data_IF_744069769144
#
_entry.id   IF_744069769144
#
_cell.length_a   1.000
_cell.length_b   1.000
_cell.length_c   1.000
_cell.angle_alpha   90.00
_cell.angle_beta   90.00
_cell.angle_gamma   90.00
#
_symmetry.space_group_name_H-M   'P 1'
#
loop_
_entity.id
_entity.type
_entity.pdbx_description
1 polymer ?
#
# COMPACT_ATOMS: atom_id res chain seq x y z
N UNK A 1 -3.74 2.15 12.47
CA UNK A 1 -3.54 1.92 11.06
C UNK A 1 -4.83 2.16 10.37
N UNK A 2 -4.71 2.07 9.34
CA UNK A 2 -5.88 2.47 8.35
C UNK A 2 -5.73 1.21 6.64
N UNK A 3 -6.99 1.10 6.66
CA UNK A 3 -6.98 0.66 4.87
C UNK A 3 -8.02 1.35 4.19
N UNK A 4 -7.54 1.06 2.85
CA UNK A 4 -8.10 1.66 1.58
C UNK A 4 -8.04 0.47 0.27
N UNK A 5 -9.14 1.07 -1.00
CA UNK A 5 -8.63 0.49 -1.87
C UNK A 5 -7.51 1.04 -2.76
N UNK A 6 -6.32 0.48 -3.41
CA UNK A 6 -5.42 0.91 -4.61
C UNK A 6 -6.20 1.05 -5.87
N UNK A 7 -7.20 0.20 -6.43
CA UNK A 7 -8.06 -0.05 -7.23
C UNK A 7 -9.29 0.15 -6.78
N UNK A 8 -10.23 1.60 -6.60
CA UNK A 8 -11.45 1.52 -6.21
C UNK A 8 -12.43 0.78 -7.21
N UNK A 9 -11.91 1.14 -8.50
CA UNK A 9 -12.58 0.89 -9.98
C UNK A 9 -12.99 -0.80 -10.23
N UNK A 10 -12.34 -1.59 -9.35
CA UNK A 10 -12.62 -2.78 -9.50
C UNK A 10 -13.89 -3.31 -8.55
N UNK A 11 -13.88 -2.30 -7.39
CA UNK A 11 -14.77 -2.48 -6.10
C UNK A 11 -16.22 -1.97 -6.79
N UNK A 12 -16.86 -1.07 -7.95
CA UNK A 12 -18.23 -0.44 -8.56
C UNK A 12 -17.56 -0.19 -9.76
N UNK A 13 -18.50 -0.25 -10.40
CA UNK A 13 -19.05 0.46 -11.63
C UNK A 13 -19.62 1.65 -11.74
N UNK A 14 -19.92 2.42 -10.60
CA UNK A 14 -20.61 3.74 -10.55
C UNK A 14 -19.64 4.27 -9.48
N UNK A 15 -19.34 5.75 -9.35
CA UNK A 15 -18.36 6.66 -9.02
C UNK A 15 -18.75 6.54 -7.32
N UNK A 16 -19.93 6.84 -7.14
CA UNK A 16 -20.64 7.00 -5.94
C UNK A 16 -20.52 5.18 -5.23
N UNK A 17 -20.44 4.45 -5.87
CA UNK A 17 -20.06 3.29 -5.15
C UNK A 17 -18.77 2.65 -5.03
N UNK A 18 -17.90 3.55 -5.72
CA UNK A 18 -16.33 3.63 -5.62
C UNK A 18 -15.89 4.76 -4.00
N UNK A 19 -16.36 5.54 -4.31
CA UNK A 19 -16.06 6.33 -3.09
C UNK A 19 -16.68 6.19 -1.36
N UNK A 20 -18.12 5.69 -1.51
CA UNK A 20 -18.50 4.38 -0.77
C UNK A 20 -18.14 3.42 -0.05
N UNK A 21 -17.63 2.71 -0.91
CA UNK A 21 -16.95 1.42 -0.34
C UNK A 21 -14.92 1.72 0.49
N UNK A 22 -14.52 2.73 -0.77
CA UNK A 22 -13.14 3.52 0.76
C UNK A 22 -13.71 4.44 1.64
N UNK A 23 -14.31 5.16 1.71
CA UNK A 23 -15.28 5.89 2.83
C UNK A 23 -15.41 4.71 4.07
N UNK A 24 -15.89 3.72 3.24
CA UNK A 24 -15.95 2.55 4.88
C UNK A 24 -15.39 1.81 5.05
N UNK A 25 -13.56 2.56 4.47
CA UNK A 25 -12.48 1.86 5.51
C UNK A 25 -11.56 3.32 6.12
N UNK A 26 -11.85 4.41 5.58
CA UNK A 26 -11.53 5.19 6.11
C UNK A 26 -9.72 5.69 5.84
N UNK A 27 -9.98 5.24 4.53
CA UNK A 27 -8.36 5.37 3.95
C UNK A 27 -8.48 6.65 2.94
N UNK A 28 -7.39 6.69 2.06
CA UNK A 28 -7.73 7.70 1.15
C UNK A 28 -7.82 7.17 -0.19
N UNK A 29 -8.90 7.85 -1.12
CA UNK A 29 -8.97 7.90 -2.63
C UNK A 29 -8.15 7.85 -3.61
N UNK A 30 -7.66 6.89 -3.72
CA UNK A 30 -6.77 6.57 -4.81
C UNK A 30 -7.32 6.80 -6.77
N UNK A 31 -6.94 7.79 -7.49
CA UNK A 31 -7.33 7.77 -8.75
C UNK A 31 -6.09 8.36 -9.30
N UNK A 32 -7.14 7.95 -10.78
CA UNK A 32 -5.86 8.60 -11.99
C UNK A 32 -6.75 9.65 -12.38
N UNK A 33 -7.92 9.92 -12.28
CA UNK A 33 -9.22 10.83 -12.89
C UNK A 33 -9.19 12.05 -11.78
N UNK A 34 -9.16 13.10 -12.51
CA UNK A 34 -9.49 14.02 -11.97
C UNK A 34 -11.08 14.47 -11.49
N UNK A 35 -11.97 13.87 -12.12
CA UNK A 35 -13.29 13.81 -11.92
C UNK A 35 -13.44 13.42 -10.59
N UNK A 36 -12.98 12.17 -10.66
CA UNK A 36 -13.14 11.04 -9.51
C UNK A 36 -12.52 11.74 -8.00
N UNK A 37 -11.24 12.15 -8.27
CA UNK A 37 -10.85 13.04 -7.58
C UNK A 37 -11.31 14.66 -6.41
N UNK A 38 -12.19 14.91 -7.43
CA UNK A 38 -12.90 16.29 -7.27
C UNK A 38 -14.10 15.88 -6.70
N UNK A 39 -14.69 14.36 -6.74
CA UNK A 39 -16.40 13.72 -6.33
C UNK A 39 -15.94 13.34 -4.80
N UNK A 40 -14.10 12.92 -4.91
CA UNK A 40 -13.76 11.80 -3.46
C UNK A 40 -13.42 12.88 -2.48
N UNK A 41 -12.99 14.12 -2.76
CA UNK A 41 -13.16 15.53 -1.90
C UNK A 41 -14.40 15.99 -1.28
N UNK A 42 -15.08 16.17 -2.48
CA UNK A 42 -16.49 17.01 -1.87
C UNK A 42 -17.22 15.60 -0.78
N UNK A 43 -16.88 14.38 -1.30
CA UNK A 43 -17.90 13.46 -0.17
C UNK A 43 -16.65 13.71 0.96
N UNK A 44 -15.83 14.44 1.78
CA UNK A 44 -14.82 14.53 2.61
C UNK A 44 -13.58 13.53 2.86
N UNK A 45 -13.50 12.93 1.59
CA UNK A 45 -11.82 11.56 1.58
C UNK A 45 -10.80 12.34 1.21
N UNK A 46 -9.90 11.79 1.54
CA UNK A 46 -8.26 12.32 1.63
C UNK A 46 -8.03 11.92 0.32
N UNK A 47 -8.00 12.94 -0.54
CA UNK A 47 -7.46 12.45 -2.31
C UNK A 47 -6.27 11.97 -2.57
N UNK A 48 -5.85 11.03 -3.01
CA UNK A 48 -4.83 10.48 -3.83
C UNK A 48 -4.22 10.47 -5.47
N UNK A 49 -3.90 11.53 -6.40
CA UNK A 49 -3.62 11.34 -7.57
C UNK A 49 -2.71 10.82 -7.77
N UNK A 50 -2.85 9.06 -8.18
CA UNK A 50 -1.93 8.27 -9.15
C UNK A 50 -1.58 9.49 -10.57
N UNK A 51 -0.47 9.28 -10.90
CA UNK A 51 0.45 9.01 -11.51
C UNK A 51 1.42 8.18 -12.11
N UNK A 52 1.36 7.48 -13.35
CA UNK A 52 1.86 6.02 -13.60
C UNK A 52 3.49 6.74 -14.58
N UNK A 53 4.26 6.06 -13.95
CA UNK A 53 5.91 6.09 -13.89
C UNK A 53 6.08 5.54 -15.61
N UNK A 54 6.44 6.41 -16.29
CA UNK A 54 6.29 6.36 -18.00
C UNK A 54 7.90 5.97 -18.32
N UNK A 55 8.41 5.96 -17.45
CA UNK A 55 10.39 6.44 -17.40
C UNK A 55 10.79 7.51 -18.43
N UNK A 56 9.69 8.53 -18.31
CA UNK A 56 9.68 9.66 -19.39
C UNK A 56 9.65 10.77 -18.67
N UNK A 57 10.87 11.91 -19.02
CA UNK A 57 10.53 13.30 -18.32
C UNK A 57 9.03 14.12 -17.93
N UNK A 58 8.10 13.35 -19.50
CA UNK A 58 6.63 13.82 -18.66
C UNK A 58 6.35 13.30 -17.09
N UNK A 59 6.74 12.69 -16.59
CA UNK A 59 6.60 12.42 -15.15
C UNK A 59 6.50 13.96 -14.18
N UNK A 60 7.59 14.32 -14.39
CA UNK A 60 7.59 15.50 -13.82
C UNK A 60 6.80 16.73 -14.13
N UNK A 61 6.70 16.89 -15.68
CA UNK A 61 5.77 17.58 -15.73
C UNK A 61 3.75 17.07 -15.26
N UNK A 62 4.07 16.08 -15.04
CA UNK A 62 2.47 15.14 -14.45
C UNK A 62 2.26 15.76 -12.86
N UNK A 63 3.52 15.86 -12.13
CA UNK A 63 3.90 16.17 -10.71
C UNK A 63 3.24 17.01 -10.67
N UNK A 64 3.96 18.38 -11.37
CA UNK A 64 3.62 19.31 -11.68
C UNK A 64 2.42 20.25 -11.43
N UNK A 65 1.74 19.48 -12.52
CA UNK A 65 0.07 19.59 -13.24
C UNK A 65 -0.35 19.20 -11.93
N UNK A 66 -0.09 17.80 -11.08
CA UNK A 66 -1.03 18.04 -10.05
C UNK A 66 -0.99 18.86 -8.86
N UNK A 67 -0.07 19.71 -8.55
CA UNK A 67 -0.01 20.54 -7.44
C UNK A 67 -1.48 21.59 -7.32
N UNK A 68 -1.94 22.09 -8.79
CA UNK A 68 -2.67 22.52 -9.37
C UNK A 68 -4.03 22.17 -9.37
N UNK A 69 -3.97 20.73 -8.35
CA UNK A 69 -5.33 19.73 -8.24
C UNK A 69 -5.87 20.32 -6.44
N UNK A 70 -7.11 19.32 -5.97
CA UNK A 70 -6.89 19.09 -4.74
C UNK A 70 -6.82 17.84 -4.51
N UNK A 71 -5.68 17.27 -5.05
CA UNK A 71 -4.80 15.86 -4.10
C UNK A 71 -4.47 16.53 -2.72
N UNK A 72 -4.31 16.10 -2.29
CA UNK A 72 -4.13 16.15 -1.05
C UNK A 72 -2.35 14.77 -0.78
N UNK A 73 -2.79 13.85 -1.64
CA UNK A 73 -1.60 12.68 -1.57
C UNK A 73 -1.41 12.90 -3.58
N UNK A 74 0.08 12.91 -3.43
CA UNK A 74 0.15 12.85 -4.74
C UNK A 74 1.30 11.48 -4.42
N UNK A 75 0.75 10.24 -5.36
CA UNK A 75 1.30 8.79 -5.68
C UNK A 75 2.24 8.89 -6.91
N UNK A 76 3.39 8.47 -6.86
CA UNK A 76 3.76 8.16 -8.12
C UNK A 76 3.98 6.09 -7.96
N UNK A 77 2.84 5.33 -9.47
CA UNK A 77 3.32 3.97 -9.45
C UNK A 77 4.11 3.99 -10.28
N UNK A 78 5.55 2.85 -9.71
CA UNK A 78 6.67 3.40 -10.34
C UNK A 78 7.00 1.75 -10.29
N UNK A 79 8.04 1.18 -11.47
CA UNK A 79 8.55 0.27 -11.97
C UNK A 79 10.26 0.57 -11.29
N UNK A 80 10.44 1.98 -11.33
CA UNK A 80 12.31 2.54 -11.17
C UNK A 80 12.78 1.80 -10.13
N UNK A 81 12.27 1.14 -9.40
CA UNK A 81 12.92 0.32 -8.27
C UNK A 81 12.75 -0.93 -8.07
N UNK A 82 12.48 -1.57 -9.44
CA UNK A 82 12.28 -2.99 -9.41
C UNK A 82 13.51 -3.59 -9.72
N UNK A 83 13.73 -5.16 -9.55
CA UNK A 83 14.56 -6.06 -9.34
C UNK A 83 15.00 -6.06 -10.89
N UNK A 84 14.23 -5.99 -11.68
CA UNK A 84 14.40 -6.13 -13.02
C UNK A 84 15.68 -4.60 -13.63
N UNK A 85 15.13 -3.54 -13.04
CA UNK A 85 16.31 -1.95 -13.17
C UNK A 85 17.48 -2.30 -12.37
N UNK A 86 17.72 -3.21 -11.40
CA UNK A 86 18.92 -3.18 -10.74
C UNK A 86 20.51 -3.91 -11.67
N UNK A 87 19.60 -4.84 -13.04
CA UNK A 87 20.28 -5.46 -13.80
C UNK A 87 21.42 -4.82 -14.41
N UNK A 88 20.29 -3.11 -14.16
CA UNK A 88 21.32 -1.92 -15.35
C UNK A 88 22.32 -2.03 -14.61
N UNK A 89 23.53 -1.01 -15.53
CA UNK A 89 24.56 -0.46 -15.17
C UNK A 89 24.15 0.51 -13.84
N UNK A 90 24.99 0.89 -12.92
CA UNK A 90 24.87 1.80 -11.88
C UNK A 90 24.80 3.21 -12.04
N UNK A 91 25.16 3.74 -13.34
CA UNK A 91 24.93 4.56 -13.78
C UNK A 91 23.45 5.03 -13.88
N UNK A 92 23.05 4.34 -15.09
CA UNK A 92 21.47 4.35 -15.32
C UNK A 92 20.61 4.09 -13.93
N UNK A 93 21.39 3.23 -12.96
CA UNK A 93 20.38 3.14 -11.28
C UNK A 93 20.00 4.77 -10.87
N UNK A 94 21.29 5.01 -11.14
CA UNK A 94 21.61 6.73 -10.40
C UNK A 94 20.90 7.63 -10.95
N UNK A 95 20.97 7.50 -12.45
CA UNK A 95 19.62 8.51 -13.16
C UNK A 95 18.28 8.31 -12.89
N UNK A 96 18.04 7.22 -12.94
CA UNK A 96 16.26 6.88 -12.51
C UNK A 96 16.03 7.08 -10.73
N UNK A 97 17.30 6.93 -9.91
CA UNK A 97 16.70 7.50 -8.58
C UNK A 97 16.90 8.99 -8.71
N UNK A 98 17.53 9.68 -9.40
CA UNK A 98 17.47 11.08 -9.56
C UNK A 98 16.57 11.95 -10.57
N UNK A 99 16.21 10.89 -10.93
CA UNK A 99 14.61 11.21 -11.86
C UNK A 99 13.64 11.63 -11.16
N UNK A 100 13.30 9.80 -10.35
CA UNK A 100 12.26 9.92 -9.68
C UNK A 100 12.38 11.00 -8.24
N UNK A 101 13.74 11.15 -7.87
CA UNK A 101 13.91 12.29 -6.42
C UNK A 101 13.87 13.39 -6.78
N UNK A 102 13.78 13.85 -8.30
CA UNK A 102 13.63 15.18 -9.00
C UNK A 102 11.85 15.50 -8.93
N UNK A 103 11.05 14.60 -9.26
CA UNK A 103 9.62 14.77 -9.71
C UNK A 103 9.03 14.20 -8.00
N UNK A 104 9.36 13.30 -7.46
CA UNK A 104 8.82 13.21 -5.95
C UNK A 104 9.12 15.16 -5.50
N UNK A 105 10.52 15.51 -5.45
CA UNK A 105 10.45 16.86 -4.92
C UNK A 105 9.49 17.85 -5.49
N UNK A 106 9.15 17.76 -6.90
CA UNK A 106 8.44 18.84 -7.28
C UNK A 106 6.91 18.82 -6.45
N UNK A 107 6.47 17.84 -5.94
CA UNK A 107 5.60 17.71 -5.39
C UNK A 107 5.43 17.54 -3.46
N UNK A 108 6.93 19.17 -3.63
CA UNK A 108 6.70 19.52 -2.04
C UNK A 108 5.11 20.09 -1.92
N UNK A 109 4.95 20.11 -0.50
CA UNK A 109 3.78 20.80 -0.24
C UNK A 109 2.34 19.84 -0.48
N UNK A 110 2.55 18.97 -0.66
CA UNK A 110 1.90 17.40 -1.12
C UNK A 110 2.36 16.47 -0.33
N UNK A 111 1.28 15.60 0.17
CA UNK A 111 1.99 14.13 1.02
C UNK A 111 2.46 13.50 -0.18
N UNK A 112 3.62 12.91 -0.91
CA UNK A 112 4.78 12.41 -1.92
C UNK A 112 4.31 10.61 -1.33
N UNK A 113 3.75 9.55 -1.90
CA UNK A 113 3.59 8.66 -2.07
C UNK A 113 5.10 7.61 -3.63
N UNK A 114 4.93 6.58 -2.98
CA UNK A 114 5.88 5.91 -4.22
C UNK A 114 4.65 4.54 -3.89
N UNK A 115 4.43 4.17 -5.36
CA UNK A 115 3.26 2.69 -5.27
C UNK A 115 4.52 1.96 -5.72
N UNK A 116 4.92 0.67 -5.29
CA UNK A 116 5.92 -0.40 -5.93
C UNK A 116 5.41 -1.53 -5.72
N UNK A 117 4.42 -2.17 -6.42
CA UNK A 117 3.54 -3.53 -6.41
C UNK A 117 3.22 -4.07 -7.66
N UNK A 118 3.63 -3.86 -8.87
CA UNK A 118 4.11 -4.06 -10.34
C UNK A 118 5.03 -4.91 -10.76
N UNK A 119 6.29 -4.83 -9.73
CA UNK A 119 7.12 -5.76 -10.41
C UNK A 119 8.23 -6.14 -8.33
N UNK A 120 8.97 -6.91 -8.10
CA UNK A 120 9.94 -7.08 -7.41
C UNK A 120 10.60 -6.29 -7.31
N UNK A 121 10.76 -5.37 -5.90
CA UNK A 121 12.02 -4.32 -5.39
C UNK A 121 13.40 -4.91 -5.83
N UNK A 122 14.10 -4.05 -6.00
CA UNK A 122 15.47 -4.19 -5.71
C UNK A 122 16.03 -4.14 -4.05
N UNK A 123 17.23 -4.31 -3.86
CA UNK A 123 17.63 -4.15 -2.65
C UNK A 123 17.78 -2.71 -2.59
N UNK A 124 17.26 -1.99 -1.99
CA UNK A 124 17.37 -0.55 -1.60
C UNK A 124 18.34 -0.06 -0.30
N UNK A 125 19.42 0.85 -0.60
CA UNK A 125 19.70 1.25 0.85
C UNK A 125 19.10 2.34 1.67
N UNK A 126 19.51 2.48 2.68
CA UNK A 126 19.24 3.49 3.60
C UNK A 126 19.27 5.16 2.75
N UNK A 127 20.82 5.07 2.03
CA UNK A 127 21.25 6.10 1.26
C UNK A 127 20.06 6.61 0.15
N UNK A 128 20.07 5.49 -0.93
CA UNK A 128 19.01 5.65 -1.73
C UNK A 128 17.57 6.33 -0.97
N UNK A 129 17.15 5.34 0.03
CA UNK A 129 16.07 5.79 0.73
C UNK A 129 15.83 7.21 1.15
N UNK A 130 17.13 7.79 1.68
CA UNK A 130 17.57 9.36 1.59
C UNK A 130 17.85 10.07 0.77
N UNK A 131 17.84 9.74 -0.50
CA UNK A 131 17.83 10.58 -1.83
C UNK A 131 16.28 10.70 -2.06
N UNK A 132 15.18 9.70 -2.45
CA UNK A 132 13.71 9.84 -2.62
C UNK A 132 12.99 10.69 -1.67
N UNK A 133 12.75 11.91 -1.48
CA UNK A 133 11.71 12.80 -0.58
C UNK A 133 10.46 12.13 -0.52
N UNK A 134 10.16 10.62 -0.50
CA UNK A 134 8.49 10.65 -0.26
C UNK A 134 8.28 10.28 0.88
N UNK A 135 7.13 10.28 1.59
CA UNK A 135 6.81 10.63 2.81
C UNK A 135 6.05 9.16 3.45
N UNK A 136 5.69 8.33 2.04
CA UNK A 136 5.65 6.80 2.03
C UNK A 136 5.46 5.70 1.17
N UNK A 137 5.70 4.32 0.76
CA UNK A 137 5.91 3.81 -0.12
C UNK A 137 4.90 2.59 0.64
N UNK A 138 3.87 2.20 -0.64
CA UNK A 138 3.35 1.27 -0.66
C UNK A 138 4.19 0.28 -1.72
N UNK A 139 3.83 -1.32 -1.02
CA UNK A 139 4.32 -2.74 -1.66
C UNK A 139 3.37 -3.60 -1.19
N UNK A 140 3.86 -4.93 -2.49
CA UNK A 140 3.48 -6.22 -2.20
C UNK A 140 4.17 -7.48 -1.60
N UNK A 141 4.25 -7.65 -0.08
CA UNK A 141 5.22 -7.92 0.71
C UNK A 141 4.33 -9.73 0.27
N UNK A 142 3.59 -10.26 -0.44
CA UNK A 142 3.42 -11.18 -0.58
C UNK A 142 3.54 -11.76 -1.98
N UNK A 143 3.52 -10.64 -2.78
CA UNK A 143 3.85 -11.41 -4.21
C UNK A 143 5.26 -11.51 -4.13
N UNK A 144 6.18 -10.42 -3.57
CA UNK A 144 7.23 -10.10 -3.06
C UNK A 144 8.03 -10.08 -2.05
N UNK A 145 8.12 -11.33 -1.12
CA UNK A 145 8.51 -11.28 -0.06
C UNK A 145 9.85 -10.29 0.15
N UNK A 146 11.16 -10.42 -0.77
CA UNK A 146 12.29 -9.53 -0.21
C UNK A 146 11.63 -8.31 -0.39
N UNK A 147 10.34 -7.96 -0.74
CA UNK A 147 10.23 -6.18 -0.21
C UNK A 147 10.49 -5.58 1.42
N UNK A 148 10.40 -6.77 1.88
CA UNK A 148 10.58 -6.90 3.58
C UNK A 148 11.85 -6.30 3.87
N UNK A 149 12.64 -6.50 3.21
CA UNK A 149 14.01 -5.52 3.15
C UNK A 149 14.42 -4.39 2.29
N UNK A 150 13.76 -4.10 1.38
CA UNK A 150 13.62 -2.87 1.22
C UNK A 150 12.87 -2.01 2.26
N UNK A 151 11.22 -2.41 2.96
CA UNK A 151 10.69 -1.70 3.60
C UNK A 151 11.63 -1.52 5.18
N UNK A 152 12.18 -2.79 5.24
CA UNK A 152 13.60 -2.24 6.62
C UNK A 152 14.52 -1.62 7.04
N UNK A 153 14.83 -1.09 4.84
CA UNK A 153 15.82 0.17 5.26
C UNK A 153 15.01 1.54 5.17
N UNK A 154 13.98 1.62 4.93
CA UNK A 154 12.27 2.58 4.54
C UNK A 154 12.90 3.05 6.44
N UNK A 155 13.30 4.82 6.39
CA UNK A 155 13.62 5.25 7.67
C UNK A 155 12.01 5.62 8.19
N UNK A 156 11.84 5.29 9.97
CA UNK A 156 10.82 4.78 10.53
C UNK A 156 9.68 6.24 10.76
N UNK A 157 10.12 7.24 10.24
CA UNK A 157 9.27 8.54 10.56
C UNK A 157 8.59 8.78 8.74
N UNK A 158 8.53 7.59 7.84
CA UNK A 158 8.25 7.13 6.71
C UNK A 158 6.89 6.31 7.00
N UNK A 159 5.78 6.72 6.25
CA UNK A 159 4.45 5.81 6.01
C UNK A 159 5.25 4.03 5.45
N UNK A 160 4.37 3.47 6.25
CA UNK A 160 4.60 1.95 4.97
C UNK A 160 2.82 1.43 5.02
N UNK A 161 2.50 1.22 3.07
CA UNK A 161 1.23 0.79 3.05
C UNK A 161 1.73 -0.42 2.87
N UNK A 162 0.61 -1.82 2.99
CA UNK A 162 1.06 -3.06 2.54
C UNK A 162 0.19 -3.42 1.79
N UNK A 163 0.40 -4.19 0.40
CA UNK A 163 -0.89 -4.62 -0.22
C UNK A 163 -1.00 -6.45 0.02
N UNK A 164 -1.91 -6.65 0.83
CA UNK A 164 -1.52 -7.92 1.58
C UNK A 164 -3.04 -8.22 1.28
N UNK A 165 -3.91 -7.94 1.27
CA UNK A 165 -5.71 -8.92 1.04
C UNK A 165 -5.48 -9.30 -0.45
N UNK A 166 -5.67 -10.06 -0.56
CA UNK A 166 -5.97 -10.74 -1.81
C UNK A 166 -7.14 -10.03 -3.07
N UNK A 167 -7.06 -9.91 -4.37
CA UNK A 167 -8.28 -9.50 -5.24
C UNK A 167 -8.21 -10.28 -6.09
N UNK A 168 -9.83 -9.87 -6.74
CA UNK A 168 -10.11 -10.68 -8.13
C UNK A 168 -9.82 -11.90 -8.23
N UNK A 169 -10.22 -12.77 -6.72
CA UNK A 169 -9.98 -14.37 -6.56
C UNK A 169 -9.17 -14.90 -6.21
N UNK A 170 -7.99 -14.44 -6.16
CA UNK A 170 -6.40 -14.49 -5.69
C UNK A 170 -7.16 -15.28 -3.42
N UNK A 171 -6.55 -16.20 -3.50
CA UNK A 171 -6.15 -16.49 -2.39
C UNK A 171 -6.45 -15.46 -1.33
N UNK A 172 -6.73 -14.90 0.01
CA UNK A 172 -7.29 -14.37 0.80
C UNK A 172 -5.89 -14.98 2.29
N UNK A 173 -4.86 -14.95 2.31
CA UNK A 173 -4.08 -15.40 3.64
C UNK A 173 -4.61 -15.15 4.97
N UNK A 174 -4.30 -16.08 5.93
CA UNK A 174 -4.92 -16.05 7.32
C UNK A 174 -4.93 -15.45 7.92
N UNK A 175 -5.86 -14.73 8.71
CA UNK A 175 -6.30 -13.05 9.55
C UNK A 175 -4.91 -13.19 10.27
N UNK A 176 -4.41 -14.12 11.12
CA UNK A 176 -3.33 -13.92 12.03
C UNK A 176 -2.14 -13.61 11.10
N UNK A 177 -1.91 -14.17 9.85
CA UNK A 177 -0.81 -13.89 9.04
C UNK A 177 -0.32 -12.77 8.28
N UNK A 178 -1.75 -12.21 8.10
CA UNK A 178 -2.26 -10.57 7.85
C UNK A 178 -1.96 -9.62 9.15
N UNK A 179 -2.40 -9.68 10.27
CA UNK A 179 -2.32 -9.14 11.26
C UNK A 179 -0.74 -8.93 11.55
N UNK A 180 -0.09 -10.24 11.85
CA UNK A 180 1.75 -10.34 11.94
C UNK A 180 2.24 -9.15 11.07
N UNK A 181 2.08 -9.35 9.75
CA UNK A 181 2.62 -8.36 8.84
C UNK A 181 2.67 -6.95 9.25
N UNK A 182 1.17 -6.74 9.32
CA UNK A 182 0.85 -5.49 9.78
C UNK A 182 1.29 -4.65 10.97
N UNK A 183 2.08 -5.79 12.49
CA UNK A 183 2.57 -5.77 13.75
C UNK A 183 4.39 -5.70 13.17
N UNK A 184 4.45 -6.55 12.32
CA UNK A 184 5.84 -6.13 12.00
C UNK A 184 6.45 -4.79 11.15
N UNK A 185 5.20 -4.59 10.31
CA UNK A 185 5.63 -3.18 9.83
C UNK A 185 5.71 -2.03 10.56
N UNK A 186 4.67 -1.77 11.66
CA UNK A 186 4.72 -1.01 12.32
C UNK A 186 5.89 -0.75 13.45
N UNK A 187 6.52 -2.53 13.49
CA UNK A 187 7.79 -2.41 14.59
C UNK A 187 9.47 -1.99 13.52
N UNK A 188 9.14 -1.83 12.21
CA UNK A 188 10.12 -1.41 11.71
C UNK A 188 10.78 -0.23 11.93
N UNK A 189 12.09 0.50 12.29
CA UNK A 189 12.41 1.23 12.35
C UNK A 189 11.33 2.46 13.84
N UNK A 190 10.81 1.69 14.29
CA UNK A 190 10.10 2.41 15.38
C UNK A 190 9.05 3.32 15.08
N UNK A 191 8.18 2.72 13.24
CA UNK A 191 7.07 2.92 12.56
C UNK A 191 6.11 3.60 13.74
N UNK A 192 5.47 2.73 14.17
CA UNK A 192 4.59 2.95 15.11
C UNK A 192 2.90 2.37 14.16
N UNK A 193 1.88 2.26 14.43
CA UNK A 193 0.68 1.88 14.09
C UNK A 193 0.24 2.99 12.88
N UNK A 194 0.20 4.34 13.70
CA UNK A 194 -0.37 5.30 12.61
C UNK A 194 0.25 5.58 11.73
N UNK A 195 1.83 5.30 11.11
CA UNK A 195 1.93 5.17 9.87
C UNK A 195 2.02 3.99 9.06
N UNK A 196 1.38 3.05 9.49
CA UNK A 196 0.96 1.92 8.77
C UNK A 196 -0.44 2.20 7.85
N UNK A 197 -0.52 1.18 6.84
CA UNK A 197 -1.97 1.16 5.56
C UNK A 197 -1.74 0.11 5.30
N UNK A 198 -3.11 -0.51 4.80
CA UNK A 198 -2.85 -1.92 4.15
C UNK A 198 -4.06 -1.69 3.24
N UNK A 199 -3.89 -2.46 2.03
CA UNK A 199 -4.79 -2.48 0.79
C UNK A 199 -4.92 -3.59 0.23
N UNK A 200 -6.26 -4.12 -0.71
CA UNK A 200 -5.88 -4.81 -1.58
C UNK A 200 -4.29 -5.34 -2.44
N UNK A 201 -4.26 -6.24 -2.90
CA UNK A 201 -3.10 -6.54 -4.01
C UNK A 201 -3.96 -6.24 -5.66
N UNK A 202 -3.08 -5.66 -5.91
CA UNK A 202 -3.01 -5.66 -7.83
C UNK A 202 -3.76 -6.43 -8.12
N UNK A 203 -4.95 -7.11 -9.01
CA UNK A 203 -5.41 -8.11 -9.51
C UNK A 203 -4.00 -8.39 -10.50
N UNK A 204 -3.18 -9.69 -10.56
CA UNK A 204 -2.17 -9.88 -11.10
C UNK A 204 -3.01 -10.34 -12.51
N UNK A 205 -2.56 -9.42 -13.60
CA UNK A 205 -2.85 -9.86 -14.96
C UNK A 205 -2.57 -11.68 -15.50
N UNK A 206 -2.58 -12.76 -15.42
CA UNK A 206 -2.57 -13.86 -15.93
C UNK A 206 -2.64 -13.75 -17.33
N UNK A 207 -2.01 -13.02 -18.13
CA UNK A 207 -2.49 -13.74 -20.00
C UNK A 207 -3.41 -12.35 -20.24
N UNK A 208 -2.69 -10.85 -19.80
CA UNK A 208 -3.00 -9.91 -20.68
C UNK A 208 -4.54 -9.36 -21.46
N UNK A 209 -5.18 -9.83 -20.47
CA UNK A 209 -6.94 -9.34 -20.95
C UNK A 209 -7.60 -8.87 -19.43
N UNK A 210 -8.08 -7.49 -19.61
CA UNK A 210 -9.24 -6.90 -18.64
C UNK A 210 -9.81 -7.84 -17.93
N UNK A 211 -9.36 -7.97 -16.70
CA UNK A 211 -10.07 -9.08 -15.84
C UNK A 211 -10.87 -8.17 -15.20
N UNK A 212 -12.69 -8.31 -15.40
CA UNK A 212 -13.72 -7.57 -15.11
C UNK A 212 -13.63 -8.34 -13.17
N UNK A 213 -13.56 -8.01 -12.21
CA UNK A 213 -13.63 -8.21 -10.96
C UNK A 213 -14.67 -8.89 -10.82
N UNK A 214 -15.44 -10.12 -10.20
CA UNK A 214 -16.84 -10.15 -10.24
C UNK A 214 -17.41 -9.57 -8.76
N UNK A 215 -18.64 -9.50 -8.89
CA UNK A 215 -18.90 -8.05 -7.68
C UNK A 215 -18.73 -9.19 -5.92
N UNK A 216 -18.44 -10.30 -6.50
CA UNK A 216 -18.86 -11.04 -5.16
C UNK A 216 -17.48 -11.05 -4.51
N UNK A 217 -16.45 -11.60 -5.54
CA UNK A 217 -14.92 -10.96 -5.01
C UNK A 217 -14.70 -10.07 -4.46
N UNK A 218 -15.20 -8.71 -5.17
CA UNK A 218 -14.77 -7.56 -4.73
C UNK A 218 -15.20 -7.25 -3.26
N UNK A 219 -16.70 -8.11 -3.19
CA UNK A 219 -17.24 -7.54 -1.69
C UNK A 219 -16.60 -8.87 -0.48
N UNK A 220 -15.49 -9.61 -1.38
CA UNK A 220 -15.17 -10.57 -0.29
C UNK A 220 -13.98 -9.83 0.33
N UNK A 221 -13.65 -9.36 -0.97
CA UNK A 221 -11.79 -8.86 -0.48
C UNK A 221 -12.13 -7.58 0.24
N UNK A 222 -13.11 -6.80 0.30
CA UNK A 222 -13.28 -5.35 0.71
C UNK A 222 -13.68 -5.96 2.61
N UNK A 223 -14.81 -6.74 2.60
CA UNK A 223 -15.10 -7.17 3.95
C UNK A 223 -13.75 -7.92 4.50
N UNK A 224 -13.05 -8.25 3.86
CA UNK A 224 -11.62 -9.20 4.58
C UNK A 224 -10.67 -8.11 5.22
N UNK A 225 -10.73 -6.59 4.73
CA UNK A 225 -9.81 -5.40 4.51
C UNK A 225 -10.82 -4.91 5.93
N UNK A 226 -12.03 -4.77 5.91
CA UNK A 226 -12.62 -4.27 7.23
C UNK A 226 -12.50 -5.00 8.32
N UNK A 227 -12.73 -6.20 8.15
CA UNK A 227 -12.40 -7.63 9.27
C UNK A 227 -11.04 -7.04 9.64
N UNK A 228 -10.10 -6.84 8.68
CA UNK A 228 -8.37 -6.63 9.36
C UNK A 228 -8.27 -5.36 10.50
N UNK A 229 -9.07 -4.38 9.36
CA UNK A 229 -8.92 -3.24 10.19
C UNK A 229 -9.51 -2.99 11.68
N UNK A 230 -10.64 -3.48 11.80
CA UNK A 230 -11.50 -4.29 13.22
C UNK A 230 -10.23 -5.21 14.20
N UNK A 231 -9.55 -5.76 13.77
CA UNK A 231 -8.61 -6.23 14.60
C UNK A 231 -7.46 -6.13 15.05
N UNK A 232 -7.09 -4.77 14.36
CA UNK A 232 -5.57 -4.09 14.00
C UNK A 232 -6.28 -3.01 15.80
N UNK A 233 -7.25 -2.84 15.60
CA UNK A 233 -7.64 -1.79 16.85
C UNK A 233 -8.48 -2.60 18.09
N UNK A 234 -8.73 -4.06 17.70
CA UNK A 234 -9.03 -4.48 18.69
C UNK A 234 -8.11 -5.07 20.22
N UNK A 235 -8.48 -5.17 20.83
CA UNK A 235 -8.28 -5.68 22.37
C UNK A 235 -7.63 -7.36 22.35
N UNK A 236 -6.75 -7.22 23.26
CA UNK A 236 -6.28 -8.58 23.80
C UNK A 236 -7.14 -9.59 23.84
N UNK A 237 -8.55 -9.64 24.43
CA UNK A 237 -9.32 -10.55 24.77
C UNK A 237 -10.12 -10.74 23.67
N UNK A 238 -10.46 -9.72 22.67
CA UNK A 238 -11.36 -10.03 21.62
C UNK A 238 -10.31 -10.63 20.40
N UNK A 239 -8.95 -10.39 20.27
CA UNK A 239 -8.07 -11.07 19.10
C UNK A 239 -7.92 -12.44 19.88
N UNK A 240 -8.06 -13.21 20.94
CA UNK A 240 -7.72 -14.44 21.78
C UNK A 240 -8.87 -15.27 21.04
N UNK A 241 -10.05 -14.42 20.97
CA UNK A 241 -11.39 -15.12 20.76
C UNK A 241 -11.39 -15.48 18.83
N UNK A 242 -11.13 -14.12 18.54
CA UNK A 242 -11.19 -14.06 16.82
C UNK A 242 -10.43 -15.02 16.22
N UNK A 243 -9.39 -15.19 16.48
CA UNK A 243 -8.31 -15.75 15.97
C UNK A 243 -7.58 -17.30 16.91
N UNK A 244 -7.16 -17.98 15.69
CA UNK A 244 -6.99 -19.31 15.92
C UNK A 244 -5.75 -19.33 17.03
N UNK A 245 -6.14 -19.54 18.45
CA UNK A 245 -4.69 -19.74 19.00
C UNK A 245 -3.41 -20.60 18.99
N UNK A 246 -3.74 -21.61 18.22
CA UNK A 246 -2.59 -22.16 17.05
C UNK A 246 -1.80 -21.29 16.12
N UNK A 247 -2.34 -20.36 15.58
CA UNK A 247 -1.55 -19.16 14.93
C UNK A 247 -0.61 -18.05 16.17
N UNK A 248 -1.06 -17.85 17.13
CA UNK A 248 -0.75 -17.30 17.64
C UNK A 248 0.66 -17.94 18.89
N UNK A 249 2.02 -16.73 18.29
CA UNK A 249 3.09 -17.60 18.34
C UNK A 249 3.34 -18.36 19.49
N UNK A 250 4.26 -19.55 19.27
CA UNK A 250 4.94 -20.86 20.32
C UNK A 250 4.90 -20.02 21.30
N UNK A 251 5.35 -19.39 21.58
CA UNK A 251 5.76 -18.56 22.88
C UNK A 251 4.54 -17.68 23.75
N UNK A 252 3.53 -17.69 23.12
CA UNK A 252 2.58 -17.22 23.49
C UNK A 252 1.11 -18.51 24.21
N UNK A 253 1.39 -19.43 23.56
CA UNK A 253 0.86 -20.76 23.82
C UNK A 253 1.63 -21.40 25.29
N UNK A 254 2.95 -21.03 25.13
CA UNK A 254 3.84 -21.37 26.03
C UNK A 254 3.05 -20.47 27.73
N UNK A 255 2.85 -19.52 27.53
CA UNK A 255 2.60 -18.30 28.98
C UNK A 255 1.09 -18.45 28.68
N UNK A 256 -0.30 -19.64 27.89
CA UNK A 256 -1.45 -19.62 28.53
C UNK A 256 -1.10 -20.88 29.28
N UNK A 257 -0.31 -22.03 29.18
CA UNK A 257 -0.38 -23.25 29.50
C UNK A 257 0.10 -23.47 31.13
N UNK A 258 1.17 -22.25 31.17
CA UNK A 258 1.69 -21.84 32.72
C UNK A 258 0.87 -21.42 33.60
N UNK A 259 -0.75 -20.84 32.91
CA UNK A 259 -1.42 -20.08 34.11
C UNK A 259 -2.38 -20.72 34.17
N UNK A 260 -2.51 -22.24 33.82
CA UNK A 260 -3.65 -23.34 34.12
C UNK A 260 -3.48 -24.50 35.26
N UNK A 261 -1.87 -24.49 35.50
CA UNK A 261 -1.11 -24.68 36.38
C UNK A 261 -1.26 -24.09 37.65
#
# INVERSE_FOLDING_TARGET
>A
MFATLLSPADFSPTQEGRIAAVAALGGPFFTTSLEELAAARAAGLQGALVIEDSGSPEMLAAVTAALQTEAEIIAIRTTALALSAADQAEPDRAAEISRLAAALAAGEGRHRMLICVDAPLAPISGAEWGALPAESLLIDPIADPDAWRAAANLPGDRGLILALVGSAGDPIEAREVLLWGLQYAASLGGRGGARVGFTERPAQVRGGGERAVHPDLAATTHRALADLLRLTAADAETLKRDLDPRSISPAATHLAARKRE
#
